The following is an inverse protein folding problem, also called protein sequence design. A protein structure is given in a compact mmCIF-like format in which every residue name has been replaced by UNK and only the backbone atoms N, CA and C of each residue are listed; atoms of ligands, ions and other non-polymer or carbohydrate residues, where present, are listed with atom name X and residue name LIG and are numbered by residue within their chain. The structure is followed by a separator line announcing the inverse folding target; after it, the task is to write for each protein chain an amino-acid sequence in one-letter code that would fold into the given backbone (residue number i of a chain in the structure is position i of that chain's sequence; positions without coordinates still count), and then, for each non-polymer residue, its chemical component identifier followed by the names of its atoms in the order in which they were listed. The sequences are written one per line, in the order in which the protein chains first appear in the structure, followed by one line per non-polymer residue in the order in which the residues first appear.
data_IF_997029172929
#
_entry.id   IF_997029172929
#
_cell.length_a   1.000
_cell.length_b   1.000
_cell.length_c   1.000
_cell.angle_alpha   90.00
_cell.angle_beta   90.00
_cell.angle_gamma   90.00
#
_symmetry.space_group_name_H-M   'P 1'
#
loop_
_entity.id
_entity.type
_entity.pdbx_description
1 polymer ?
2 non-polymer ?
3 non-polymer ?
4 water ?
#
# COMPACT_ATOMS: atom_id res chain seq x y z
N UNK A 4 -26.42 4.08 -12.70
CA UNK A 4 -25.54 4.94 -13.52
C UNK A 4 -24.54 4.07 -14.31
N UNK A 5 -24.35 4.41 -15.58
CA UNK A 5 -23.72 3.55 -16.59
C UNK A 5 -22.29 4.04 -16.93
N UNK A 6 -21.33 3.13 -17.15
CA UNK A 6 -19.98 3.45 -17.67
C UNK A 6 -19.65 2.59 -18.89
N UNK A 7 -19.03 3.22 -19.90
CA UNK A 7 -18.56 2.53 -21.10
C UNK A 7 -17.03 2.57 -21.16
N UNK A 8 -16.40 1.39 -21.23
CA UNK A 8 -14.95 1.30 -21.44
C UNK A 8 -14.72 0.39 -22.64
N UNK A 9 -14.08 0.93 -23.68
CA UNK A 9 -13.85 0.24 -24.95
C UNK A 9 -15.10 -0.42 -25.51
N UNK A 10 -16.21 0.31 -25.50
CA UNK A 10 -17.50 -0.20 -25.96
C UNK A 10 -18.24 -1.19 -25.07
N UNK A 11 -17.63 -1.66 -23.98
CA UNK A 11 -18.27 -2.54 -23.01
C UNK A 11 -18.93 -1.71 -21.90
N UNK A 12 -20.13 -2.12 -21.53
CA UNK A 12 -20.99 -1.38 -20.61
C UNK A 12 -20.92 -1.94 -19.18
N UNK A 13 -20.88 -1.04 -18.21
CA UNK A 13 -20.84 -1.41 -16.80
C UNK A 13 -21.85 -0.57 -16.01
N UNK A 14 -22.51 -1.19 -15.04
CA UNK A 14 -23.40 -0.50 -14.12
C UNK A 14 -22.61 -0.14 -12.88
N UNK A 15 -22.67 1.12 -12.45
CA UNK A 15 -22.08 1.53 -11.18
C UNK A 15 -22.94 1.02 -10.00
N UNK A 16 -22.27 0.44 -9.00
CA UNK A 16 -22.90 -0.03 -7.79
C UNK A 16 -22.64 0.94 -6.64
N UNK A 17 -21.38 1.33 -6.45
CA UNK A 17 -21.05 2.40 -5.52
C UNK A 17 -19.66 2.97 -5.79
N UNK A 18 -19.42 4.13 -5.20
CA UNK A 18 -18.17 4.83 -5.27
C UNK A 18 -17.24 4.33 -4.17
N UNK A 19 -16.15 3.68 -4.55
CA UNK A 19 -15.18 3.15 -3.60
C UNK A 19 -14.28 4.26 -3.08
N UNK A 20 -13.75 5.08 -3.98
CA UNK A 20 -12.84 6.16 -3.61
C UNK A 20 -12.82 7.35 -4.57
N UNK A 21 -12.06 8.36 -4.18
CA UNK A 21 -11.90 9.61 -4.94
C UNK A 21 -10.46 10.07 -4.73
N UNK A 22 -9.92 10.76 -5.73
CA UNK A 22 -8.60 11.38 -5.64
C UNK A 22 -8.77 12.83 -6.03
N UNK A 23 -7.70 13.43 -6.57
CA UNK A 23 -7.79 14.76 -7.12
C UNK A 23 -8.50 14.63 -8.45
N UNK A 24 -7.82 13.97 -9.38
CA UNK A 24 -8.30 13.88 -10.75
C UNK A 24 -9.26 12.68 -10.94
N UNK A 25 -9.34 11.78 -9.95
CA UNK A 25 -9.88 10.44 -10.20
C UNK A 25 -10.92 9.91 -9.22
N UNK A 26 -11.63 8.87 -9.65
CA UNK A 26 -12.67 8.21 -8.87
C UNK A 26 -12.65 6.73 -9.20
N UNK A 27 -13.02 5.92 -8.23
CA UNK A 27 -13.02 4.47 -8.38
C UNK A 27 -14.41 3.98 -8.02
N UNK A 28 -14.97 3.13 -8.89
CA UNK A 28 -16.32 2.65 -8.76
C UNK A 28 -16.33 1.13 -8.71
N UNK A 29 -17.08 0.58 -7.77
CA UNK A 29 -17.43 -0.81 -7.84
C UNK A 29 -18.52 -0.91 -8.89
N UNK A 30 -18.37 -1.89 -9.76
CA UNK A 30 -19.05 -1.90 -11.04
C UNK A 30 -19.51 -3.30 -11.41
N UNK A 31 -20.55 -3.37 -12.24
CA UNK A 31 -21.19 -4.61 -12.62
C UNK A 31 -21.15 -4.69 -14.15
N UNK A 32 -20.56 -5.76 -14.70
CA UNK A 32 -20.47 -5.94 -16.15
C UNK A 32 -21.71 -6.65 -16.72
N UNK A 33 -21.71 -6.91 -18.03
CA UNK A 33 -22.86 -7.55 -18.70
C UNK A 33 -23.11 -8.95 -18.15
N UNK A 34 -22.04 -9.70 -17.90
CA UNK A 34 -22.13 -11.07 -17.38
C UNK A 34 -22.26 -11.14 -15.84
N UNK A 35 -22.70 -10.06 -15.21
CA UNK A 35 -23.09 -10.03 -13.79
C UNK A 35 -21.90 -10.19 -12.82
N UNK A 36 -20.72 -9.82 -13.29
CA UNK A 36 -19.48 -9.94 -12.55
C UNK A 36 -19.05 -8.56 -12.06
N UNK A 37 -18.42 -8.53 -10.88
CA UNK A 37 -18.05 -7.29 -10.21
C UNK A 37 -16.62 -6.90 -10.56
N UNK A 38 -16.40 -5.62 -10.86
CA UNK A 38 -15.05 -5.07 -11.05
C UNK A 38 -14.95 -3.74 -10.34
N UNK A 39 -13.73 -3.21 -10.32
CA UNK A 39 -13.50 -1.87 -9.88
C UNK A 39 -12.96 -1.11 -11.07
N UNK A 40 -13.57 0.02 -11.38
CA UNK A 40 -13.14 0.85 -12.47
C UNK A 40 -12.66 2.16 -11.89
N UNK A 41 -11.43 2.54 -12.28
CA UNK A 41 -10.90 3.84 -11.96
C UNK A 41 -11.10 4.73 -13.18
N UNK A 42 -11.63 5.92 -12.94
CA UNK A 42 -11.79 6.94 -13.97
C UNK A 42 -10.87 8.12 -13.61
N UNK A 43 -10.08 8.60 -14.57
CA UNK A 43 -9.24 9.77 -14.39
C UNK A 43 -9.66 10.82 -15.40
N UNK A 44 -10.07 11.99 -14.92
CA UNK A 44 -10.41 13.10 -15.78
C UNK A 44 -9.13 13.83 -16.09
N UNK A 45 -8.70 13.83 -17.35
CA UNK A 45 -7.46 14.50 -17.76
C UNK A 45 -7.68 15.90 -18.31
N UNK A 46 -8.93 16.33 -18.42
CA UNK A 46 -9.24 17.62 -19.07
C UNK A 46 -8.53 18.79 -18.40
N UNK A 47 -8.50 18.80 -17.07
CA UNK A 47 -7.72 19.76 -16.29
C UNK A 47 -6.58 19.02 -15.62
N UNK A 48 -5.50 18.81 -16.36
CA UNK A 48 -4.34 18.09 -15.87
C UNK A 48 -3.10 18.62 -16.52
N UNK A 49 -2.21 19.17 -15.71
CA UNK A 49 -0.89 19.58 -16.17
C UNK A 49 -0.09 18.38 -16.72
N UNK A 50 1.02 18.65 -17.38
CA UNK A 50 1.91 17.58 -17.85
C UNK A 50 2.42 16.63 -16.76
N UNK A 51 2.56 17.15 -15.54
CA UNK A 51 3.03 16.38 -14.38
C UNK A 51 2.05 15.28 -13.98
N UNK A 52 0.78 15.64 -13.75
CA UNK A 52 -0.22 14.66 -13.33
C UNK A 52 -0.57 13.73 -14.51
N UNK A 53 -0.54 14.27 -15.72
CA UNK A 53 -0.67 13.47 -16.93
C UNK A 53 0.43 12.42 -16.99
N UNK A 54 1.67 12.81 -16.77
CA UNK A 54 2.74 11.84 -16.88
C UNK A 54 2.77 10.81 -15.73
N UNK A 55 2.30 11.22 -14.55
CA UNK A 55 2.22 10.30 -13.43
C UNK A 55 1.19 9.21 -13.74
N UNK A 56 0.09 9.60 -14.39
CA UNK A 56 -0.95 8.65 -14.75
C UNK A 56 -0.52 7.71 -15.87
N UNK A 57 0.23 8.23 -16.84
CA UNK A 57 0.83 7.38 -17.86
C UNK A 57 1.83 6.37 -17.28
N UNK A 58 2.66 6.85 -16.38
CA UNK A 58 3.63 6.03 -15.70
C UNK A 58 2.97 4.92 -14.85
N UNK A 59 1.87 5.25 -14.17
CA UNK A 59 1.14 4.30 -13.35
C UNK A 59 0.55 3.16 -14.19
N UNK A 60 -0.14 3.52 -15.28
CA UNK A 60 -0.74 2.53 -16.15
C UNK A 60 0.36 1.67 -16.83
N UNK A 61 1.48 2.27 -17.15
CA UNK A 61 2.58 1.48 -17.73
C UNK A 61 3.15 0.47 -16.70
N UNK A 62 3.42 0.93 -15.48
CA UNK A 62 3.89 0.02 -14.42
C UNK A 62 2.83 -1.04 -14.02
N UNK A 63 1.56 -0.66 -13.92
CA UNK A 63 0.51 -1.62 -13.61
C UNK A 63 0.42 -2.72 -14.69
N UNK A 64 0.51 -2.34 -15.97
CA UNK A 64 0.59 -3.30 -17.05
C UNK A 64 1.82 -4.21 -16.97
N UNK A 65 3.00 -3.62 -16.80
CA UNK A 65 4.25 -4.36 -16.75
C UNK A 65 4.20 -5.40 -15.62
N UNK A 66 3.62 -5.04 -14.48
CA UNK A 66 3.67 -5.88 -13.27
C UNK A 66 2.64 -7.02 -13.22
N UNK A 67 1.72 -7.04 -14.17
CA UNK A 67 0.72 -8.11 -14.26
C UNK A 67 1.41 -9.47 -14.23
N UNK A 68 2.42 -9.61 -15.08
CA UNK A 68 3.17 -10.86 -15.20
C UNK A 68 3.83 -11.26 -13.89
N UNK A 69 4.46 -10.29 -13.19
CA UNK A 69 5.50 -10.58 -12.18
C UNK A 69 5.06 -10.96 -10.78
N UNK A 70 3.81 -10.61 -10.41
CA UNK A 70 3.23 -11.10 -9.14
C UNK A 70 1.71 -10.99 -9.14
N UNK A 71 1.10 -12.02 -8.55
CA UNK A 71 -0.32 -12.03 -8.23
C UNK A 71 -0.59 -11.36 -6.87
N UNK A 72 0.42 -10.75 -6.24
CA UNK A 72 0.17 -9.84 -5.13
C UNK A 72 0.10 -8.39 -5.58
N UNK A 73 0.00 -8.17 -6.90
CA UNK A 73 -0.29 -6.87 -7.46
C UNK A 73 -1.72 -6.93 -8.04
N UNK A 74 -2.49 -5.86 -7.85
CA UNK A 74 -3.87 -5.80 -8.34
C UNK A 74 -4.00 -6.12 -9.85
N UNK A 75 -4.99 -6.93 -10.21
CA UNK A 75 -5.17 -7.35 -11.60
C UNK A 75 -5.75 -6.19 -12.43
N UNK A 76 -5.15 -5.95 -13.60
CA UNK A 76 -5.63 -5.00 -14.57
C UNK A 76 -6.14 -5.81 -15.76
N UNK A 77 -7.45 -5.77 -16.00
CA UNK A 77 -8.06 -6.48 -17.13
C UNK A 77 -8.05 -5.69 -18.43
N UNK A 78 -8.30 -4.39 -18.34
CA UNK A 78 -8.43 -3.53 -19.52
C UNK A 78 -8.31 -2.08 -19.11
N UNK A 79 -7.98 -1.24 -20.07
CA UNK A 79 -7.85 0.17 -19.83
C UNK A 79 -8.10 0.90 -21.11
N UNK A 80 -8.47 2.16 -20.99
CA UNK A 80 -8.70 3.02 -22.13
C UNK A 80 -8.01 4.33 -21.80
N UNK A 81 -7.13 4.80 -22.72
CA UNK A 81 -6.55 6.14 -22.56
C UNK A 81 -6.71 7.01 -23.81
N UNK A 82 -6.97 8.27 -23.55
CA UNK A 82 -7.45 9.24 -24.47
C UNK A 82 -6.83 10.53 -23.91
N UNK A 83 -6.75 11.58 -24.70
CA UNK A 83 -6.34 12.91 -24.20
C UNK A 83 -7.24 13.48 -23.08
N UNK A 84 -8.51 13.06 -23.05
CA UNK A 84 -9.48 13.52 -22.04
C UNK A 84 -9.64 12.65 -20.82
N UNK A 85 -9.33 11.35 -20.89
CA UNK A 85 -9.59 10.46 -19.77
C UNK A 85 -8.81 9.15 -19.79
N UNK A 86 -8.70 8.55 -18.61
CA UNK A 86 -8.26 7.17 -18.45
C UNK A 86 -9.33 6.37 -17.72
N UNK A 87 -9.60 5.17 -18.21
CA UNK A 87 -10.35 4.17 -17.46
C UNK A 87 -9.44 2.99 -17.26
N UNK A 88 -9.42 2.44 -16.04
CA UNK A 88 -8.73 1.21 -15.74
C UNK A 88 -9.75 0.25 -15.12
N UNK A 89 -9.95 -0.89 -15.77
CA UNK A 89 -10.85 -1.95 -15.29
C UNK A 89 -9.98 -2.95 -14.52
N UNK A 90 -10.17 -2.97 -13.21
CA UNK A 90 -9.37 -3.74 -12.29
C UNK A 90 -10.26 -4.66 -11.48
N UNK A 91 -9.64 -5.59 -10.76
CA UNK A 91 -10.38 -6.53 -9.92
C UNK A 91 -10.90 -5.75 -8.72
N UNK A 92 -12.04 -6.20 -8.22
CA UNK A 92 -12.62 -5.62 -7.04
C UNK A 92 -12.29 -6.47 -5.85
N UNK A 93 -11.70 -5.87 -4.82
CA UNK A 93 -11.36 -6.60 -3.60
C UNK A 93 -12.53 -6.80 -2.65
N UNK A 94 -12.34 -7.66 -1.66
CA UNK A 94 -13.32 -7.87 -0.60
C UNK A 94 -13.34 -6.67 0.33
N UNK A 95 -12.16 -6.27 0.79
CA UNK A 95 -12.00 -5.18 1.76
C UNK A 95 -10.52 -4.79 1.79
N UNK A 96 -10.25 -3.53 2.13
CA UNK A 96 -8.88 -3.03 2.23
C UNK A 96 -8.33 -3.29 3.63
N UNK A 97 -7.01 -3.36 3.76
CA UNK A 97 -6.40 -3.79 5.02
C UNK A 97 -6.75 -2.85 6.16
N UNK A 98 -6.83 -1.56 5.86
CA UNK A 98 -7.09 -0.58 6.89
C UNK A 98 -8.45 -0.81 7.56
N UNK A 99 -9.49 -1.00 6.73
CA UNK A 99 -10.83 -1.26 7.24
C UNK A 99 -10.89 -2.57 8.00
N UNK A 100 -10.16 -3.57 7.50
CA UNK A 100 -10.13 -4.89 8.13
C UNK A 100 -9.45 -4.84 9.51
N UNK A 101 -8.28 -4.21 9.60
CA UNK A 101 -7.61 -4.05 10.91
C UNK A 101 -8.47 -3.28 11.92
N UNK A 102 -9.18 -2.27 11.43
CA UNK A 102 -10.03 -1.41 12.25
C UNK A 102 -11.14 -2.18 12.97
N UNK A 103 -11.61 -3.29 12.38
CA UNK A 103 -12.73 -4.05 12.93
C UNK A 103 -12.32 -5.33 13.71
N UNK A 104 -11.03 -5.65 13.74
CA UNK A 104 -10.53 -6.78 14.52
C UNK A 104 -10.03 -6.28 15.87
N UNK A 105 -10.36 -6.99 16.94
CA UNK A 105 -9.77 -6.76 18.27
C UNK A 105 -8.35 -7.33 18.36
N UNK A 106 -8.16 -8.50 17.77
CA UNK A 106 -6.88 -9.17 17.78
C UNK A 106 -6.66 -9.83 16.43
N UNK A 107 -5.42 -10.21 16.13
CA UNK A 107 -5.07 -10.87 14.87
C UNK A 107 -4.43 -12.24 15.21
N UNK A 108 -4.93 -13.28 14.53
CA UNK A 108 -4.34 -14.62 14.59
C UNK A 108 -2.86 -14.60 14.16
N UNK A 109 -1.94 -15.14 14.99
CA UNK A 109 -0.51 -15.14 14.59
C UNK A 109 -0.24 -15.67 13.18
N UNK A 110 -0.95 -16.73 12.78
CA UNK A 110 -0.81 -17.34 11.44
C UNK A 110 -1.31 -16.40 10.34
N UNK A 111 -2.42 -15.71 10.60
CA UNK A 111 -2.99 -14.81 9.63
C UNK A 111 -2.08 -13.59 9.42
N UNK A 112 -1.52 -13.10 10.54
CA UNK A 112 -0.56 -12.01 10.53
C UNK A 112 0.67 -12.36 9.69
N UNK A 113 1.25 -13.52 9.94
CA UNK A 113 2.44 -13.99 9.22
C UNK A 113 2.18 -14.12 7.72
N UNK A 114 1.03 -14.67 7.37
CA UNK A 114 0.67 -14.90 5.98
C UNK A 114 0.45 -13.59 5.22
N UNK A 115 -0.20 -12.63 5.88
CA UNK A 115 -0.36 -11.30 5.32
C UNK A 115 0.97 -10.61 5.21
N UNK A 116 1.87 -10.81 6.16
CA UNK A 116 3.20 -10.21 6.09
C UNK A 116 3.94 -10.72 4.86
N UNK A 117 3.88 -12.03 4.62
CA UNK A 117 4.52 -12.61 3.44
C UNK A 117 3.98 -11.98 2.16
N UNK A 118 2.66 -11.83 2.08
CA UNK A 118 2.01 -11.19 0.91
C UNK A 118 2.55 -9.78 0.66
N UNK A 119 2.66 -9.01 1.73
CA UNK A 119 3.15 -7.64 1.65
C UNK A 119 4.61 -7.61 1.20
N UNK A 120 5.46 -8.45 1.79
CA UNK A 120 6.88 -8.52 1.40
C UNK A 120 7.03 -8.81 -0.07
N UNK A 121 6.27 -9.79 -0.56
CA UNK A 121 6.36 -10.22 -1.94
C UNK A 121 5.96 -9.09 -2.84
N UNK A 122 4.83 -8.46 -2.57
CA UNK A 122 4.35 -7.37 -3.39
C UNK A 122 5.37 -6.24 -3.44
N UNK A 123 5.88 -5.83 -2.29
CA UNK A 123 6.82 -4.73 -2.25
C UNK A 123 8.15 -5.15 -2.89
N UNK A 124 8.55 -6.40 -2.70
CA UNK A 124 9.75 -6.92 -3.36
C UNK A 124 9.60 -6.80 -4.87
N UNK A 125 8.43 -7.15 -5.39
CA UNK A 125 8.29 -7.09 -6.83
C UNK A 125 8.31 -5.69 -7.44
N UNK A 126 7.75 -4.69 -6.75
CA UNK A 126 7.90 -3.33 -7.26
C UNK A 126 9.33 -2.82 -7.17
N UNK A 127 10.04 -3.17 -6.09
CA UNK A 127 11.45 -2.79 -5.96
C UNK A 127 12.32 -3.38 -7.06
N UNK A 128 12.06 -4.62 -7.46
CA UNK A 128 12.85 -5.22 -8.53
C UNK A 128 12.63 -4.49 -9.85
N UNK A 129 11.52 -3.77 -10.01
CA UNK A 129 11.30 -2.91 -11.20
C UNK A 129 11.65 -1.43 -11.01
N UNK A 130 12.44 -1.12 -9.99
CA UNK A 130 12.90 0.24 -9.71
C UNK A 130 11.88 1.19 -9.07
N UNK A 131 10.81 0.67 -8.48
CA UNK A 131 9.79 1.51 -7.89
C UNK A 131 9.90 1.42 -6.38
N UNK A 132 10.04 2.56 -5.71
CA UNK A 132 9.90 2.66 -4.27
C UNK A 132 8.56 3.37 -4.05
N UNK A 133 7.64 2.76 -3.30
CA UNK A 133 6.31 3.38 -3.05
C UNK A 133 6.48 4.68 -2.26
N UNK A 134 7.13 4.58 -1.10
CA UNK A 134 7.51 5.68 -0.18
C UNK A 134 6.37 6.29 0.67
N UNK A 135 5.18 5.72 0.59
CA UNK A 135 4.07 6.09 1.42
C UNK A 135 3.15 4.93 1.70
N UNK A 136 3.72 3.78 2.09
CA UNK A 136 2.90 2.60 2.31
C UNK A 136 2.15 2.76 3.61
N UNK A 137 0.94 2.22 3.61
CA UNK A 137 0.09 2.21 4.79
C UNK A 137 -0.98 1.16 4.53
N UNK A 138 -1.73 0.75 5.56
CA UNK A 138 -2.69 -0.33 5.37
C UNK A 138 -3.69 -0.13 4.23
N UNK A 139 -4.13 1.10 4.00
CA UNK A 139 -5.02 1.42 2.88
C UNK A 139 -4.47 1.05 1.47
N UNK A 140 -3.15 0.93 1.31
CA UNK A 140 -2.56 0.49 0.04
C UNK A 140 -2.68 -1.01 -0.22
N UNK A 141 -3.11 -1.80 0.74
CA UNK A 141 -3.26 -3.23 0.53
C UNK A 141 -4.73 -3.62 0.57
N UNK A 142 -5.07 -4.67 -0.17
CA UNK A 142 -6.42 -5.05 -0.41
C UNK A 142 -6.51 -6.53 -0.22
N UNK A 143 -7.58 -7.01 0.43
CA UNK A 143 -7.82 -8.43 0.58
C UNK A 143 -8.61 -8.96 -0.63
N UNK A 144 -8.06 -9.98 -1.28
CA UNK A 144 -8.67 -10.66 -2.43
C UNK A 144 -8.36 -12.15 -2.29
N UNK A 145 -9.39 -12.98 -2.13
CA UNK A 145 -9.23 -14.44 -1.97
C UNK A 145 -8.40 -14.83 -0.72
N UNK A 146 -8.63 -14.13 0.39
CA UNK A 146 -7.82 -14.32 1.61
C UNK A 146 -6.33 -14.01 1.45
N UNK A 147 -5.98 -13.22 0.44
CA UNK A 147 -4.60 -12.90 0.09
C UNK A 147 -4.53 -11.39 -0.02
N UNK A 148 -3.43 -10.79 0.41
CA UNK A 148 -3.29 -9.35 0.32
C UNK A 148 -2.61 -9.01 -0.99
N UNK A 149 -3.12 -7.96 -1.64
CA UNK A 149 -2.51 -7.41 -2.85
C UNK A 149 -2.22 -5.94 -2.63
N UNK A 150 -1.10 -5.49 -3.17
CA UNK A 150 -0.77 -4.07 -3.23
C UNK A 150 -1.58 -3.48 -4.39
N UNK A 151 -2.21 -2.34 -4.15
CA UNK A 151 -3.11 -1.76 -5.16
C UNK A 151 -2.53 -0.61 -5.95
N UNK A 152 -1.49 0.04 -5.44
CA UNK A 152 -0.86 1.15 -6.13
C UNK A 152 0.64 1.24 -5.82
N UNK A 153 1.31 2.19 -6.46
CA UNK A 153 2.78 2.19 -6.49
C UNK A 153 3.37 3.48 -5.98
N UNK A 154 2.55 4.33 -5.40
CA UNK A 154 2.97 5.68 -5.04
C UNK A 154 3.28 6.62 -6.18
N UNK A 155 2.92 6.24 -7.42
CA UNK A 155 3.32 6.98 -8.64
C UNK A 155 2.35 8.13 -8.92
N UNK A 156 1.07 7.80 -9.08
CA UNK A 156 0.01 8.81 -9.18
C UNK A 156 -0.55 9.15 -7.79
N UNK A 157 -1.42 10.17 -7.76
CA UNK A 157 -2.06 10.64 -6.51
C UNK A 157 -3.01 9.54 -6.04
N UNK A 158 -2.95 9.15 -4.76
CA UNK A 158 -3.65 7.93 -4.31
C UNK A 158 -5.07 8.12 -3.75
N UNK A 159 -5.78 7.00 -3.67
CA UNK A 159 -7.21 6.97 -3.37
C UNK A 159 -7.55 7.31 -1.91
N UNK A 160 -8.62 8.10 -1.72
CA UNK A 160 -9.18 8.43 -0.40
C UNK A 160 -10.68 8.08 -0.33
N UNK A 161 -11.09 7.21 0.63
CA UNK A 161 -12.50 6.81 0.72
C UNK A 161 -13.42 7.88 1.32
N UNK A 172 -6.94 14.94 5.82
CA UNK A 172 -5.83 15.39 6.68
C UNK A 172 -4.58 14.49 6.59
N UNK A 173 -4.78 13.19 6.50
CA UNK A 173 -3.71 12.23 6.28
C UNK A 173 -3.13 11.65 7.56
N UNK A 174 -2.82 10.37 7.53
CA UNK A 174 -2.11 9.65 8.60
C UNK A 174 -0.64 9.79 8.30
N UNK A 175 0.17 10.02 9.32
CA UNK A 175 1.61 9.99 9.17
C UNK A 175 2.22 8.90 10.07
N UNK A 176 1.38 8.00 10.58
CA UNK A 176 1.88 6.93 11.46
C UNK A 176 2.80 5.94 10.77
N UNK A 177 2.70 5.80 9.46
CA UNK A 177 3.50 4.84 8.68
C UNK A 177 4.67 5.52 7.93
N UNK A 178 4.83 6.82 8.11
CA UNK A 178 5.76 7.60 7.30
C UNK A 178 7.23 7.37 7.68
N UNK A 179 8.09 7.04 6.68
CA UNK A 179 9.49 6.78 7.01
C UNK A 179 10.26 8.04 7.39
N UNK A 180 11.27 7.91 8.24
CA UNK A 180 12.13 9.02 8.65
C UNK A 180 12.70 9.84 7.50
N UNK A 181 13.19 9.17 6.48
CA UNK A 181 13.84 9.86 5.37
C UNK A 181 12.85 10.52 4.37
N UNK A 182 11.57 10.16 4.44
CA UNK A 182 10.52 10.93 3.76
C UNK A 182 10.29 12.27 4.49
N UNK A 183 10.37 12.23 5.80
CA UNK A 183 10.25 13.44 6.60
C UNK A 183 11.48 14.30 6.34
N UNK A 184 12.67 13.70 6.26
CA UNK A 184 13.90 14.45 5.92
C UNK A 184 13.92 15.11 4.53
N UNK A 185 13.09 14.66 3.59
CA UNK A 185 12.85 15.42 2.35
C UNK A 185 11.86 16.58 2.62
N UNK A 186 12.30 17.60 3.36
CA UNK A 186 11.48 18.79 3.65
C UNK A 186 12.35 19.93 4.18
N UNK A 197 17.10 13.57 -2.48
CA UNK A 197 16.06 12.65 -1.99
C UNK A 197 16.70 11.42 -1.32
N UNK A 198 16.49 11.28 -0.01
CA UNK A 198 17.00 10.12 0.75
C UNK A 198 16.04 8.92 0.77
N UNK A 199 14.85 9.06 0.17
CA UNK A 199 13.93 7.92 -0.03
C UNK A 199 14.65 6.80 -0.80
N UNK A 200 14.64 5.59 -0.23
CA UNK A 200 15.25 4.41 -0.87
C UNK A 200 14.33 3.22 -0.60
N UNK A 201 14.64 2.02 -1.16
CA UNK A 201 13.87 0.83 -0.80
C UNK A 201 13.68 0.62 0.72
N UNK A 202 14.66 1.05 1.51
CA UNK A 202 14.57 0.93 2.98
C UNK A 202 13.40 1.72 3.57
N UNK A 203 13.00 2.80 2.90
CA UNK A 203 11.80 3.55 3.31
C UNK A 203 10.56 2.69 3.33
N UNK A 204 10.42 1.82 2.33
CA UNK A 204 9.28 0.93 2.30
C UNK A 204 9.32 -0.10 3.40
N UNK A 205 10.53 -0.50 3.82
CA UNK A 205 10.71 -1.43 4.92
C UNK A 205 10.21 -0.83 6.23
N UNK A 206 10.56 0.43 6.49
CA UNK A 206 10.06 1.12 7.65
C UNK A 206 8.53 1.08 7.71
N UNK A 207 7.88 1.41 6.58
CA UNK A 207 6.42 1.51 6.55
C UNK A 207 5.78 0.15 6.78
N UNK A 208 6.36 -0.87 6.15
CA UNK A 208 5.94 -2.24 6.37
C UNK A 208 6.04 -2.63 7.84
N UNK A 209 7.17 -2.29 8.45
CA UNK A 209 7.36 -2.52 9.88
C UNK A 209 6.28 -1.89 10.73
N UNK A 210 5.87 -0.66 10.39
CA UNK A 210 4.81 0.02 11.10
C UNK A 210 3.46 -0.72 10.99
N UNK A 211 3.18 -1.29 9.82
CA UNK A 211 1.96 -2.09 9.64
C UNK A 211 2.04 -3.36 10.47
N UNK A 212 3.19 -4.04 10.39
CA UNK A 212 3.39 -5.26 11.17
C UNK A 212 3.32 -4.96 12.67
N UNK A 213 3.87 -3.83 13.09
CA UNK A 213 3.80 -3.38 14.48
C UNK A 213 2.36 -3.23 14.94
N UNK A 214 1.55 -2.56 14.12
CA UNK A 214 0.11 -2.43 14.39
C UNK A 214 -0.56 -3.79 14.51
N UNK A 215 -0.26 -4.69 13.57
CA UNK A 215 -0.77 -6.05 13.60
C UNK A 215 -0.34 -6.88 14.79
N UNK A 216 0.76 -6.54 15.46
CA UNK A 216 1.18 -7.33 16.63
C UNK A 216 0.75 -6.67 17.93
N UNK A 217 0.98 -5.36 18.08
CA UNK A 217 0.72 -4.66 19.35
C UNK A 217 -0.57 -3.83 19.38
N UNK A 218 -1.36 -3.84 18.32
CA UNK A 218 -2.66 -3.15 18.35
C UNK A 218 -2.63 -1.64 18.12
N UNK A 219 -1.44 -1.04 18.10
CA UNK A 219 -1.23 0.38 17.83
C UNK A 219 -0.03 0.52 16.88
N UNK A 220 0.03 1.61 16.12
CA UNK A 220 1.26 1.98 15.40
C UNK A 220 2.29 2.52 16.41
N UNK A 221 3.60 2.53 16.05
CA UNK A 221 4.65 2.87 17.03
C UNK A 221 4.56 4.26 17.69
N UNK A 222 4.01 5.25 16.98
CA UNK A 222 3.90 6.60 17.52
C UNK A 222 2.44 7.06 17.52
N UNK A 223 1.51 6.11 17.68
CA UNK A 223 0.07 6.42 17.71
C UNK A 223 -0.31 7.34 18.87
N UNK A 224 0.31 7.13 20.03
CA UNK A 224 0.03 7.95 21.22
C UNK A 224 0.30 9.46 21.05
N UNK A 225 1.24 9.84 20.17
CA UNK A 225 1.58 11.26 19.93
C UNK A 225 0.59 11.91 18.94
N UNK A 226 -0.39 12.62 19.47
CA UNK A 226 -1.55 13.11 18.69
C UNK A 226 -1.14 14.21 17.69
N UNK A 227 -0.40 15.21 18.18
CA UNK A 227 0.07 16.33 17.34
C UNK A 227 0.98 15.82 16.22
N UNK A 228 0.61 16.14 14.97
CA UNK A 228 1.31 15.66 13.79
C UNK A 228 2.78 16.07 13.80
N UNK A 229 3.05 17.35 14.05
CA UNK A 229 4.42 17.85 14.04
C UNK A 229 5.26 17.14 15.11
N UNK A 230 4.74 17.04 16.33
CA UNK A 230 5.40 16.31 17.41
C UNK A 230 5.71 14.88 17.00
N UNK A 231 4.76 14.24 16.33
CA UNK A 231 4.95 12.88 15.86
C UNK A 231 6.08 12.75 14.84
N UNK A 232 6.15 13.68 13.88
CA UNK A 232 7.21 13.67 12.86
C UNK A 232 8.60 13.85 13.48
N UNK A 233 8.71 14.78 14.43
CA UNK A 233 9.91 14.91 15.27
C UNK A 233 10.29 13.58 15.94
N UNK A 234 9.30 12.90 16.52
CA UNK A 234 9.54 11.63 17.21
C UNK A 234 10.00 10.53 16.25
N UNK A 235 9.39 10.48 15.07
CA UNK A 235 9.76 9.51 14.06
C UNK A 235 11.24 9.59 13.66
N UNK A 236 11.79 10.79 13.48
CA UNK A 236 13.21 10.93 13.11
C UNK A 236 14.21 11.11 14.27
N UNK A 237 13.72 11.29 15.50
CA UNK A 237 14.58 11.42 16.69
C UNK A 237 15.11 10.05 17.20
N UNK A 238 16.42 9.77 17.05
CA UNK A 238 16.95 8.49 17.54
C UNK A 238 16.91 8.29 19.07
N UNK A 239 16.88 9.37 19.84
CA UNK A 239 16.70 9.28 21.30
C UNK A 239 15.28 8.88 21.78
N UNK A 240 14.28 8.94 20.90
CA UNK A 240 12.93 8.52 21.25
C UNK A 240 12.86 7.02 21.04
N UNK A 241 12.92 6.27 22.13
CA UNK A 241 12.85 4.81 22.03
C UNK A 241 11.45 4.37 21.66
N UNK A 242 11.37 3.45 20.71
CA UNK A 242 10.13 2.76 20.39
C UNK A 242 10.06 1.56 21.32
N UNK A 243 8.86 1.30 21.83
CA UNK A 243 8.62 0.17 22.71
C UNK A 243 8.37 -1.13 21.93
N UNK A 244 8.97 -2.20 22.40
CA UNK A 244 8.80 -3.52 21.81
C UNK A 244 8.55 -4.53 22.94
N UNK A 245 7.32 -4.53 23.50
CA UNK A 245 6.97 -5.50 24.56
C UNK A 245 7.25 -6.95 24.17
N UNK A 246 7.74 -7.74 25.12
CA UNK A 246 8.04 -9.15 24.87
C UNK A 246 6.74 -9.88 24.52
N UNK A 247 6.85 -10.75 23.52
CA UNK A 247 5.71 -11.50 22.99
C UNK A 247 6.15 -12.93 22.79
N UNK A 248 5.19 -13.86 22.69
CA UNK A 248 5.58 -15.26 22.45
C UNK A 248 6.56 -15.42 21.28
N UNK A 249 6.31 -14.73 20.16
CA UNK A 249 7.09 -14.93 18.92
C UNK A 249 8.34 -14.04 18.87
N UNK A 250 9.48 -14.62 19.24
CA UNK A 250 10.75 -13.89 19.31
C UNK A 250 11.23 -13.44 17.92
N UNK A 251 10.91 -14.22 16.88
CA UNK A 251 11.29 -13.87 15.51
C UNK A 251 10.54 -12.64 15.04
N UNK A 252 9.26 -12.54 15.41
CA UNK A 252 8.42 -11.38 15.08
C UNK A 252 8.96 -10.12 15.72
N UNK A 253 9.31 -10.22 17.01
CA UNK A 253 9.90 -9.10 17.74
C UNK A 253 11.19 -8.60 17.08
N UNK A 254 12.04 -9.52 16.62
CA UNK A 254 13.27 -9.14 15.92
C UNK A 254 12.99 -8.46 14.57
N UNK A 255 12.01 -8.97 13.81
CA UNK A 255 11.59 -8.32 12.54
C UNK A 255 11.23 -6.85 12.78
N UNK A 256 10.38 -6.63 13.76
CA UNK A 256 9.90 -5.30 14.06
C UNK A 256 11.06 -4.36 14.44
N UNK A 257 12.00 -4.85 15.25
CA UNK A 257 13.15 -4.04 15.67
C UNK A 257 14.06 -3.74 14.49
N UNK A 258 14.21 -4.71 13.58
CA UNK A 258 15.08 -4.48 12.42
C UNK A 258 14.45 -3.53 11.40
N UNK A 259 13.12 -3.57 11.28
CA UNK A 259 12.39 -2.68 10.35
C UNK A 259 12.38 -1.25 10.84
N UNK A 260 12.37 -1.06 12.17
CA UNK A 260 12.17 0.28 12.77
C UNK A 260 13.46 0.96 13.28
N UNK A 261 14.57 0.67 12.63
CA UNK A 261 15.84 1.33 12.86
C UNK A 261 15.85 2.60 12.04
N UNK A 262 16.19 3.70 12.67
CA UNK A 262 16.12 5.00 12.03
C UNK A 262 17.22 5.25 10.99
N UNK A 263 18.39 4.65 11.15
CA UNK A 263 19.42 4.73 10.11
C UNK A 263 19.02 3.72 9.03
N UNK A 264 18.70 4.20 7.80
CA UNK A 264 18.31 3.22 6.76
C UNK A 264 19.44 2.24 6.37
N UNK A 265 20.70 2.66 6.52
CA UNK A 265 21.84 1.76 6.29
C UNK A 265 21.79 0.53 7.21
N UNK A 266 21.37 0.71 8.46
CA UNK A 266 21.29 -0.40 9.40
C UNK A 266 19.95 -1.15 9.35
N UNK A 267 18.93 -0.49 8.83
CA UNK A 267 17.59 -1.11 8.68
C UNK A 267 17.68 -2.32 7.76
N UNK A 268 16.99 -3.38 8.12
CA UNK A 268 16.94 -4.60 7.35
C UNK A 268 16.37 -4.38 5.94
N UNK A 269 16.87 -5.15 4.98
CA UNK A 269 16.45 -5.06 3.58
C UNK A 269 15.32 -6.03 3.30
N UNK A 270 14.69 -5.86 2.14
CA UNK A 270 13.61 -6.77 1.75
C UNK A 270 14.19 -8.20 1.56
N UNK A 271 15.33 -8.35 0.88
CA UNK A 271 15.87 -9.75 0.77
C UNK A 271 16.22 -10.45 2.08
N UNK A 272 16.74 -9.68 3.05
CA UNK A 272 16.96 -10.16 4.41
C UNK A 272 15.64 -10.50 5.10
N UNK A 273 14.61 -9.67 4.93
CA UNK A 273 13.29 -10.03 5.49
C UNK A 273 12.74 -11.29 4.88
N UNK A 274 12.95 -11.50 3.59
CA UNK A 274 12.49 -12.76 2.95
C UNK A 274 13.20 -14.02 3.42
N UNK A 275 14.37 -13.88 4.06
CA UNK A 275 15.13 -15.01 4.57
C UNK A 275 15.08 -15.10 6.08
N UNK A 276 14.34 -14.21 6.72
CA UNK A 276 14.25 -14.14 8.15
C UNK A 276 13.46 -15.36 8.69
N UNK A 277 13.85 -15.86 9.86
CA UNK A 277 13.16 -16.97 10.54
C UNK A 277 11.64 -16.83 10.65
N UNK A 278 11.18 -15.64 11.01
CA UNK A 278 9.77 -15.30 10.99
C UNK A 278 9.00 -15.77 9.76
N UNK A 279 9.54 -15.59 8.56
CA UNK A 279 8.86 -16.07 7.34
C UNK A 279 9.29 -17.46 6.90
N UNK A 280 10.45 -17.93 7.35
CA UNK A 280 11.01 -19.21 6.90
C UNK A 280 10.79 -20.41 7.82
N UNK A 281 10.93 -20.20 9.13
CA UNK A 281 10.75 -21.27 10.14
C UNK A 281 9.25 -21.26 10.44
N UNK A 282 8.58 -22.35 10.12
CA UNK A 282 7.13 -22.46 10.25
C UNK A 282 6.77 -23.60 11.19
X LIG B 1 -6.22 3.11 -8.27
X LIG B 1 -5.89 1.98 -7.95
X LIG B 1 -4.70 1.46 -8.19
X LIG B 1 -3.66 2.23 -8.89
X LIG B 1 -2.70 1.39 -9.74
X LIG B 1 -3.82 2.22 -10.41
X LIG B 1 -6.91 1.08 -7.25
X LIG B 1 -6.96 -0.30 -7.49
X LIG B 1 -7.88 -1.12 -6.87
X LIG B 1 -8.80 -0.56 -5.97
X LIG B 1 -8.76 0.81 -5.74
X LIG B 1 -7.83 1.64 -6.36
X LIG B 1 -9.75 -1.39 -5.35
X LIG B 1 -10.27 -1.17 -4.07
X LIG B 1 -10.05 -0.21 -3.07
X LIG B 1 -10.77 -0.31 -1.87
X LIG B 1 -11.63 -1.30 -1.69
X LIG B 1 -11.87 -2.24 -2.63
X LIG B 1 -11.18 -2.20 -3.85
X LIG B 1 -11.20 -2.97 -4.94
X LIG B 1 -10.34 -2.48 -5.84
X LIG B 1 -12.74 -3.22 -2.40
X LIG B 1 -13.65 -3.22 -1.23
X LIG B 1 -14.86 -2.29 -1.45
X LIG B 1 -16.18 -2.70 -2.42
X LIG B 1 -17.02 -1.26 -2.14
X LIG B 1 -16.26 -0.51 -1.32
X LIG B 1 -15.08 -1.06 -0.94
X LIG C 1 -13.44 -7.13 -18.62
#
# INVERSE_FOLDING_TARGET
GSNECISVKGRIYSILKQIGSGGSSKVFQVLNEKKQIYAIKYVNLEEADNQTLDSYRNEIAYLNKLQQHSDKIIRLYDYEITDQYIYMVMECGNIDLNSWLKKKKSIDPWERKSYWKNMLEAVHTIHQHGIVHSDLKPANFLIVDGMLKLIDFGIANQMQPDTTSVVKDSQVGTVNYMPPEAIKDMSSSRENGKSKSKISPKSDVWSLGCILYYMTYGKTPFQQIINQISKLHAIIDPNHEIEFPDIPEKDLQDVLKCCLKRDPKQRISIPELLAHPYVQIQTHPVNQMAKGTT
O23 O C N C1 C3 C2 C4 C9 C8 C7 C6 C5 C10 N2 C13 C14 N3 C15 C12 N1 C11 N4 C16 C17 S C20 C19 C18
CL CL
#
